data_IF_386904889563
#
_entry.id   IF_386904889563
#
_cell.length_a   1.000
_cell.length_b   1.000
_cell.length_c   1.000
_cell.angle_alpha   90.00
_cell.angle_beta   90.00
_cell.angle_gamma   90.00
#
_symmetry.space_group_name_H-M   'P 1'
#
loop_
_entity.id
_entity.type
_entity.pdbx_description
1 polymer ?
#
# COMPACT_ATOMS: atom_id res chain seq x y z
N UNK A 1 13.19 3.75 -16.52
CA UNK A 1 12.45 4.61 -15.88
C UNK A 1 11.96 3.28 -14.79
N UNK A 2 11.96 4.21 -13.48
CA UNK A 2 11.73 2.83 -13.00
C UNK A 2 10.50 3.63 -11.78
N UNK A 3 9.59 2.84 -11.91
CA UNK A 3 7.91 3.08 -11.00
C UNK A 3 7.63 2.39 -9.70
N UNK A 4 7.50 2.73 -9.09
CA UNK A 4 6.78 2.72 -7.25
C UNK A 4 5.35 2.14 -7.48
N UNK A 5 4.61 1.18 -6.99
CA UNK A 5 3.43 0.98 -6.90
C UNK A 5 1.96 2.15 -6.76
N UNK A 6 2.53 3.52 -6.06
CA UNK A 6 1.94 4.93 -5.44
C UNK A 6 1.82 5.17 -6.83
N UNK A 7 2.94 5.81 -7.92
CA UNK A 7 2.56 6.16 -9.20
C UNK A 7 1.74 5.39 -10.14
N UNK A 8 1.87 4.14 -9.75
CA UNK A 8 1.03 3.29 -10.95
C UNK A 8 -0.46 2.98 -10.74
N UNK A 9 -0.34 3.33 -9.47
CA UNK A 9 -2.05 3.42 -9.01
C UNK A 9 -2.63 4.65 -9.04
N UNK A 10 -2.22 5.31 -8.75
CA UNK A 10 -2.69 6.59 -8.88
C UNK A 10 -3.24 7.16 -10.07
N UNK A 11 -1.90 6.57 -11.33
CA UNK A 11 -2.72 6.62 -12.41
C UNK A 11 -3.20 5.84 -13.36
N UNK A 12 -3.35 4.38 -12.94
CA UNK A 12 -4.43 3.42 -12.84
C UNK A 12 -5.66 3.54 -13.24
N UNK A 13 -5.56 4.48 -10.98
CA UNK A 13 -6.95 4.61 -10.79
C UNK A 13 -8.15 5.66 -11.60
N UNK A 14 -7.54 6.70 -12.31
CA UNK A 14 -7.64 7.74 -13.08
C UNK A 14 -7.67 7.31 -14.52
N UNK A 15 -7.69 5.99 -14.77
CA UNK A 15 -7.62 5.19 -16.27
C UNK A 15 -6.42 6.20 -17.19
N UNK A 16 -5.32 6.37 -16.62
CA UNK A 16 -4.33 7.15 -17.34
C UNK A 16 -2.98 6.88 -16.86
N UNK A 17 -2.91 5.34 -17.19
CA UNK A 17 -1.21 4.72 -17.56
C UNK A 17 -0.70 4.50 -18.34
N UNK A 18 -1.59 4.99 -19.75
CA UNK A 18 -1.31 5.20 -20.99
C UNK A 18 -0.17 5.97 -20.98
N UNK A 19 -0.68 7.72 -20.57
CA UNK A 19 0.35 8.77 -19.98
C UNK A 19 2.34 8.33 -19.68
N UNK A 20 2.68 7.07 -19.05
CA UNK A 20 3.51 6.70 -19.05
C UNK A 20 4.80 6.44 -20.18
N UNK A 21 4.09 5.94 -21.35
CA UNK A 21 4.44 5.87 -22.50
C UNK A 21 4.82 7.04 -23.36
N UNK A 22 3.72 8.09 -23.34
CA UNK A 22 3.83 9.54 -23.75
C UNK A 22 4.94 10.18 -23.01
N UNK A 23 5.37 10.26 -21.30
CA UNK A 23 6.47 10.91 -21.05
C UNK A 23 7.47 10.28 -21.30
N UNK A 24 7.68 8.94 -21.23
CA UNK A 24 9.05 7.79 -21.64
C UNK A 24 8.77 7.45 -22.78
N UNK A 25 8.84 7.72 -24.14
CA UNK A 25 8.96 7.02 -25.40
C UNK A 25 9.73 6.15 -26.10
N UNK A 26 10.67 6.70 -25.45
CA UNK A 26 11.96 6.00 -25.96
C UNK A 26 12.50 5.22 -24.85
N UNK A 27 12.01 5.16 -23.25
CA UNK A 27 12.54 4.42 -22.27
C UNK A 27 12.06 3.14 -21.81
N UNK A 28 12.51 1.96 -21.64
CA UNK A 28 12.03 0.93 -20.52
C UNK A 28 11.16 0.87 -19.92
N UNK A 29 10.02 0.59 -19.71
CA UNK A 29 8.99 1.45 -18.16
C UNK A 29 9.65 0.33 -17.50
N UNK A 30 9.87 0.30 -16.15
CA UNK A 30 10.79 -0.78 -15.23
C UNK A 30 10.02 -1.22 -13.81
N UNK A 31 9.52 -2.43 -12.96
CA UNK A 31 8.85 -2.60 -12.31
C UNK A 31 9.98 -3.48 -11.51
N UNK A 32 9.79 -3.60 -9.94
CA UNK A 32 10.64 -4.42 -9.02
C UNK A 32 9.43 -5.85 -9.25
N UNK A 33 10.42 -6.59 -8.84
CA UNK A 33 9.45 -7.66 -8.51
C UNK A 33 8.05 -7.37 -7.34
N UNK A 34 8.56 -6.91 -6.42
CA UNK A 34 7.83 -6.72 -5.21
C UNK A 34 6.77 -5.61 -5.28
N UNK A 35 6.67 -4.33 -6.33
CA UNK A 35 5.77 -3.76 -7.23
C UNK A 35 5.23 -4.63 -8.18
N UNK A 36 5.40 -5.29 -8.85
CA UNK A 36 4.70 -6.38 -9.40
C UNK A 36 3.28 -7.36 -8.23
N UNK A 37 4.10 -7.62 -7.40
CA UNK A 37 3.52 -8.79 -6.47
C UNK A 37 2.40 -8.02 -5.84
N UNK A 38 3.00 -6.24 -5.20
CA UNK A 38 1.60 -5.55 -4.88
C UNK A 38 0.22 -5.34 -5.53
N UNK A 39 0.81 -5.46 -7.10
CA UNK A 39 0.35 -4.88 -8.17
C UNK A 39 -1.09 -6.08 -8.30
N UNK A 40 -0.21 -7.16 -8.11
CA UNK A 40 -1.18 -8.57 -8.14
C UNK A 40 -2.24 -8.33 -7.10
N UNK A 41 -1.39 -8.31 -5.51
CA UNK A 41 -2.51 -8.52 -4.85
C UNK A 41 -3.59 -7.56 -4.89
N UNK A 42 -3.09 -6.35 -5.48
CA UNK A 42 -4.86 -5.30 -5.89
C UNK A 42 -5.64 -6.13 -6.52
N UNK A 43 -5.17 -6.58 -7.61
CA UNK A 43 -6.00 -7.65 -8.61
C UNK A 43 -6.95 -8.28 -7.82
N UNK A 44 -6.32 -9.26 -7.21
CA UNK A 44 -6.97 -10.42 -6.20
C UNK A 44 -7.92 -10.01 -5.69
N UNK A 45 -7.91 -8.40 -4.87
CA UNK A 45 -8.86 -8.11 -3.78
C UNK A 45 -10.06 -7.26 -5.13
N UNK A 46 -10.06 -6.94 -6.06
CA UNK A 46 -10.93 -6.93 -7.21
C UNK A 46 -10.61 -5.30 -7.48
N UNK A 47 -9.37 -4.99 -7.36
CA UNK A 47 -8.82 -3.48 -8.05
C UNK A 47 -9.02 -3.87 -9.52
N UNK A 48 -9.90 -3.30 -10.11
CA UNK A 48 -9.47 -3.69 -11.96
C UNK A 48 -8.55 -2.76 -12.58
N UNK A 49 -8.31 -1.75 -11.87
CA UNK A 49 -7.19 -0.55 -12.50
C UNK A 49 -6.32 -1.05 -12.76
N UNK A 50 -5.90 -1.98 -12.14
CA UNK A 50 -4.53 -2.90 -12.41
C UNK A 50 -3.91 -3.49 -13.64
N UNK A 51 -5.27 -3.68 -14.19
CA UNK A 51 -4.87 -4.39 -15.35
C UNK A 51 -4.21 -3.48 -16.99
N UNK A 52 -4.92 -1.96 -16.52
CA UNK A 52 -4.48 -0.78 -17.09
C UNK A 52 -3.22 -0.77 -17.41
N UNK A 53 -2.36 -1.04 -16.12
CA UNK A 53 -1.50 -0.65 -16.10
C UNK A 53 -0.19 -1.65 -16.14
N UNK A 54 -0.99 -3.38 -16.21
CA UNK A 54 0.02 -4.18 -16.77
C UNK A 54 0.17 -4.50 -18.13
N UNK A 55 -1.15 -3.98 -18.76
CA UNK A 55 -1.09 -3.43 -20.49
C UNK A 55 -0.18 -2.63 -20.70
N UNK A 56 0.76 -1.61 -19.99
CA UNK A 56 1.54 -0.74 -20.41
C UNK A 56 2.98 -1.41 -20.50
N UNK A 57 3.18 -2.83 -20.48
CA UNK A 57 4.22 -3.53 -20.57
C UNK A 57 5.53 -3.15 -19.77
N UNK A 58 5.15 -3.30 -18.99
CA UNK A 58 6.40 -3.01 -17.94
C UNK A 58 7.65 -4.57 -18.07
N UNK A 59 9.10 -3.90 -17.94
CA UNK A 59 9.89 -5.12 -17.69
C UNK A 59 10.12 -5.51 -15.72
N UNK A 60 9.73 -6.16 -15.74
CA UNK A 60 9.87 -6.79 -14.29
C UNK A 60 11.50 -7.09 -14.10
N UNK A 61 11.79 -6.38 -12.99
CA UNK A 61 13.23 -6.65 -12.58
C UNK A 61 13.76 -7.24 -10.96
N UNK A 62 14.39 -8.43 -11.16
CA UNK A 62 15.04 -8.89 -9.88
C UNK A 62 15.95 -7.85 -8.60
N UNK A 63 16.23 -7.73 -7.63
CA UNK A 63 17.01 -7.18 -7.13
C UNK A 63 18.30 -8.13 -6.90
N UNK A 64 19.44 -7.81 -7.25
CA UNK A 64 20.50 -8.60 -6.98
C UNK A 64 20.39 -8.84 -4.77
N UNK A 65 21.10 -10.18 -4.73
CA UNK A 65 21.78 -9.90 -3.44
C UNK A 65 22.59 -9.30 -3.11
N UNK A 66 23.55 -8.92 -3.61
CA UNK A 66 23.93 -7.80 -3.53
C UNK A 66 23.95 -6.45 -2.76
N UNK A 67 22.91 -6.01 -3.68
CA UNK A 67 22.15 -4.83 -4.05
C UNK A 67 20.97 -4.60 -2.55
N UNK A 68 20.19 -6.16 -2.17
CA UNK A 68 19.48 -5.90 -0.79
C UNK A 68 20.60 -5.82 0.28
N UNK A 69 21.70 -6.71 0.30
CA UNK A 69 22.47 -6.19 1.42
C UNK A 69 22.87 -4.99 1.56
N UNK A 70 22.94 -4.19 0.49
CA UNK A 70 23.64 -2.53 0.54
C UNK A 70 22.52 -2.10 1.18
N UNK A 71 21.51 -2.29 0.83
CA UNK A 71 19.93 -1.55 1.69
C UNK A 71 19.93 -1.85 2.67
N UNK A 72 19.88 -3.15 3.03
CA UNK A 72 19.75 -3.19 4.33
C UNK A 72 20.68 -3.26 5.67
N UNK A 73 22.17 -2.13 5.14
CA UNK A 73 22.93 -1.85 5.94
C UNK A 73 22.72 -0.14 5.92
N UNK A 74 22.36 0.38 5.00
CA UNK A 74 21.76 1.92 5.13
C UNK A 74 20.76 2.16 5.53
N UNK A 75 19.22 1.31 5.54
CA UNK A 75 18.15 1.13 6.52
C UNK A 75 18.86 0.88 7.96
N UNK A 76 19.81 0.06 8.32
CA UNK A 76 19.98 0.03 10.03
C UNK A 76 20.76 1.47 10.19
N UNK A 77 21.85 1.90 9.22
CA UNK A 77 22.33 2.99 10.14
C UNK A 77 21.08 4.43 9.95
N UNK A 78 20.25 4.34 9.34
CA UNK A 78 19.39 5.23 9.43
C UNK A 78 18.18 5.23 10.94
N UNK A 79 18.25 3.74 10.87
CA UNK A 79 17.35 3.84 12.29
C UNK A 79 17.99 3.74 13.71
N UNK A 80 19.47 3.43 13.20
CA UNK A 80 20.01 4.30 14.52
C UNK A 80 20.63 6.08 14.41
N UNK A 81 20.22 6.55 13.65
CA UNK A 81 20.54 8.21 13.57
C UNK A 81 19.65 8.80 14.10
N UNK A 82 17.99 8.45 14.18
CA UNK A 82 16.83 8.83 14.38
C UNK A 82 16.42 8.49 15.20
N UNK A 83 16.92 8.68 17.11
CA UNK A 83 16.51 7.79 18.07
C UNK A 83 14.62 8.28 18.34
N UNK A 84 14.13 7.04 17.92
CA UNK A 84 12.92 7.03 18.00
C UNK A 84 12.33 8.00 19.41
N UNK A 85 11.92 8.75 19.40
CA UNK A 85 11.24 9.84 20.66
C UNK A 85 10.50 8.79 21.75
N UNK A 86 11.42 8.18 22.59
CA UNK A 86 10.46 7.44 23.81
C UNK A 86 9.25 7.82 24.07
N UNK A 87 8.39 6.94 24.00
CA UNK A 87 7.67 6.64 24.60
C UNK A 87 7.51 5.95 25.75
N UNK A 88 7.48 6.77 27.08
CA UNK A 88 7.66 6.51 28.14
C UNK A 88 6.83 5.12 28.49
N UNK A 89 7.26 4.21 28.47
CA UNK A 89 7.08 2.60 29.52
C UNK A 89 6.82 3.38 30.82
N UNK A 90 5.59 4.25 31.64
CA UNK A 90 5.78 3.71 32.96
C UNK A 90 4.43 4.91 33.11
N UNK A 91 3.38 4.63 33.64
CA UNK A 91 2.83 4.22 34.98
C UNK A 91 1.44 4.19 35.18
N UNK A 92 0.92 3.05 36.09
CA UNK A 92 -0.27 2.33 36.70
C UNK A 92 -1.11 1.89 36.28
N UNK A 93 -1.25 0.47 36.01
CA UNK A 93 -1.59 -0.49 37.16
C UNK A 93 -2.61 -0.01 38.34
N UNK A 94 -3.71 0.34 37.70
CA UNK A 94 -4.58 0.82 38.80
C UNK A 94 -6.29 0.80 37.96
N UNK A 95 -6.43 -0.32 37.52
CA UNK A 95 -7.58 -0.47 37.66
C UNK A 95 -8.72 -1.74 37.19
N UNK A 96 -7.78 -2.50 38.81
CA UNK A 96 -8.34 -3.77 38.71
C UNK A 96 -9.05 -3.52 40.21
N UNK A 97 -10.27 -3.13 40.33
CA UNK A 97 -11.20 -3.63 41.08
C UNK A 97 -12.50 -2.85 41.12
N UNK A 98 -13.53 -3.29 40.80
CA UNK A 98 -14.97 -2.68 41.12
C UNK A 98 -15.81 -2.93 40.00
N UNK A 99 -16.76 -4.95 39.89
CA UNK A 99 -17.82 -4.73 40.38
C UNK A 99 -18.88 -4.08 39.43
N UNK A 100 -19.49 -5.10 38.96
CA UNK A 100 -21.13 -5.33 38.34
C UNK A 100 -21.59 -4.32 37.46
N UNK A 101 -21.96 -4.85 36.30
CA UNK A 101 -23.50 -4.53 35.63
C UNK A 101 -23.07 -4.66 34.08
N UNK A 102 -23.70 -5.71 33.68
CA UNK A 102 -24.29 -5.85 32.05
C UNK A 102 -25.52 -5.03 32.65
N UNK A 103 -26.32 -4.78 31.74
CA UNK A 103 -26.66 -5.34 30.25
C UNK A 103 -27.07 -3.81 29.19
N UNK A 104 -27.13 -4.87 27.96
CA UNK A 104 -28.11 -3.91 26.91
C UNK A 104 -26.92 -3.47 25.28
N UNK A 105 -27.56 -4.26 24.67
CA UNK A 105 -27.05 -4.51 22.97
C UNK A 105 -28.44 -3.49 22.63
N UNK A 106 -28.26 -2.45 22.04
CA UNK A 106 -29.23 -1.87 20.82
C UNK A 106 -28.39 -1.86 19.49
N UNK A 107 -28.91 -2.38 18.79
CA UNK A 107 -28.56 -2.80 17.13
C UNK A 107 -28.88 -0.84 16.67
N UNK A 108 -27.58 -1.08 15.56
CA UNK A 108 -28.09 0.47 14.98
C UNK A 108 -27.22 0.44 13.79
N UNK A 109 -27.89 0.24 12.53
CA UNK A 109 -27.85 0.45 11.25
C UNK A 109 -26.62 1.20 10.67
N UNK A 110 -26.56 0.40 9.90
CA UNK A 110 -25.24 1.03 8.90
C UNK A 110 -25.71 1.48 7.61
N UNK A 111 -25.51 2.83 6.97
CA UNK A 111 -26.46 3.18 6.46
C UNK A 111 -25.68 3.61 4.84
N UNK A 112 -26.75 2.89 3.71
CA UNK A 112 -26.13 3.73 2.02
C UNK A 112 -26.09 2.07 1.22
N UNK A 113 -26.90 1.54 1.47
CA UNK A 113 -27.04 0.82 -0.43
C UNK A 113 -27.49 2.00 -1.34
N UNK A 114 -26.76 2.73 -2.13
CA UNK A 114 -27.10 3.42 -3.41
C UNK A 114 -27.73 1.90 -4.81
N UNK A 115 -29.02 2.18 -4.60
CA UNK A 115 -29.56 1.06 -5.71
C UNK A 115 -29.40 2.43 -7.05
N UNK A 116 -29.02 1.41 -7.87
CA UNK A 116 -28.90 1.98 -9.28
C UNK A 116 -30.32 1.86 -9.74
N UNK A 117 -30.51 3.24 -10.77
CA UNK A 117 -31.93 2.98 -11.42
C UNK A 117 -31.63 3.37 -12.78
N UNK A 118 -32.31 2.31 -13.70
CA UNK A 118 -32.19 2.60 -15.49
C UNK A 118 -33.62 2.17 -15.18
N UNK A 119 -34.22 3.38 -16.06
CA UNK A 119 -35.76 3.89 -16.61
C UNK A 119 -35.77 5.33 -17.31
#
# INVERSE_FOLDING_TARGET
>A
MIFNTDILSMLGKIGRADLLRKLFPEESLVITFEVYNELLRAKEVGYEFVNSILEQGFNVIYLDLGVIKEYEQKKSKLRTACPASKSDNNTLSELTRSSTRTPDVPRGKCPLRRKSGFG
#
